data_IF_391550106240
#
_entry.id   IF_391550106240
#
_cell.length_a   1.000
_cell.length_b   1.000
_cell.length_c   1.000
_cell.angle_alpha   90.00
_cell.angle_beta   90.00
_cell.angle_gamma   90.00
#
_symmetry.space_group_name_H-M   'P 1'
#
loop_
_entity.id
_entity.type
_entity.pdbx_description
1 polymer ?
#
# COMPACT_ATOMS: atom_id res chain seq x y z
N UNK A 1 -3.77 68.64 -14.44
CA UNK A 1 -3.00 68.77 -13.75
C UNK A 1 -2.56 67.44 -13.19
N UNK A 2 -1.00 66.84 -12.58
CA UNK A 2 -0.94 65.75 -12.54
C UNK A 2 -0.68 65.29 -11.03
N UNK A 3 -2.40 64.93 -10.66
CA UNK A 3 -1.64 64.39 -8.61
C UNK A 3 -0.90 63.18 -8.54
N UNK A 4 0.15 63.86 -7.57
CA UNK A 4 0.65 62.67 -7.17
C UNK A 4 -0.03 62.45 -6.14
N UNK A 5 -0.40 60.65 -6.50
CA UNK A 5 -0.63 59.64 -5.53
C UNK A 5 0.38 59.24 -4.44
N UNK A 6 0.54 59.93 -3.51
CA UNK A 6 1.89 59.32 -2.45
C UNK A 6 1.21 57.56 -2.08
N UNK A 7 1.78 57.00 -2.72
CA UNK A 7 1.85 55.09 -1.91
C UNK A 7 2.54 55.77 -0.46
N UNK A 8 2.02 55.25 0.30
CA UNK A 8 2.03 55.40 1.96
C UNK A 8 2.95 53.82 2.02
N UNK A 9 3.71 53.85 2.55
CA UNK A 9 4.75 52.82 3.20
C UNK A 9 3.71 51.52 3.70
N UNK A 10 3.61 50.51 2.73
CA UNK A 10 3.43 48.94 3.32
C UNK A 10 4.15 48.51 3.97
N UNK A 11 3.45 48.61 5.19
CA UNK A 11 4.13 48.30 6.37
C UNK A 11 4.46 46.87 6.89
N UNK A 12 4.51 46.27 6.11
CA UNK A 12 3.98 44.59 6.15
C UNK A 12 5.52 43.50 5.63
N UNK A 13 6.83 44.49 5.90
CA UNK A 13 8.02 44.48 5.57
C UNK A 13 8.38 43.13 6.37
N UNK A 14 7.84 42.74 7.63
CA UNK A 14 8.56 41.60 8.53
C UNK A 14 8.78 40.18 8.12
N UNK A 15 7.32 39.57 7.44
CA UNK A 15 7.72 38.13 7.53
C UNK A 15 6.91 37.57 6.57
N UNK A 16 7.76 37.31 5.23
CA UNK A 16 7.74 37.27 3.98
C UNK A 16 9.33 37.22 3.32
N UNK A 17 9.94 36.64 2.80
CA UNK A 17 11.30 35.99 2.23
C UNK A 17 11.15 36.55 0.30
N UNK A 18 9.75 37.57 -0.04
CA UNK A 18 9.64 38.06 -1.34
C UNK A 18 8.86 39.34 -0.98
N UNK A 19 9.59 40.16 -0.82
CA UNK A 19 8.62 41.55 -0.68
C UNK A 19 7.34 41.95 -1.31
N UNK A 20 6.16 41.67 -0.11
CA UNK A 20 5.01 42.18 -1.36
C UNK A 20 4.64 43.46 -1.89
N UNK A 21 5.89 44.50 -2.05
CA UNK A 21 5.67 45.58 -2.22
C UNK A 21 6.09 45.64 -3.56
N UNK A 22 7.05 44.55 -3.77
CA UNK A 22 7.31 44.09 -5.41
C UNK A 22 6.41 43.58 -6.02
N UNK A 23 6.16 42.59 -5.25
CA UNK A 23 4.56 41.55 -6.26
C UNK A 23 2.94 42.83 -6.55
N UNK A 24 3.15 43.76 -5.20
CA UNK A 24 2.22 44.73 -5.80
C UNK A 24 2.10 45.36 -7.02
N UNK A 25 3.68 46.38 -6.64
CA UNK A 25 4.22 46.77 -8.20
C UNK A 25 4.01 46.09 -9.38
N UNK A 26 4.55 45.03 -9.17
CA UNK A 26 4.40 44.01 -10.71
C UNK A 26 2.83 43.75 -11.33
N UNK A 27 2.16 43.23 -9.95
CA UNK A 27 0.66 43.17 -10.36
C UNK A 27 -0.20 44.35 -10.66
N UNK A 28 -0.01 45.66 -9.96
CA UNK A 28 -0.95 46.62 -10.37
C UNK A 28 -0.33 47.09 -11.79
N UNK A 29 0.61 47.24 -12.30
CA UNK A 29 1.33 47.41 -13.73
C UNK A 29 -0.17 46.31 -14.67
N UNK A 30 0.03 45.24 -14.48
CA UNK A 30 -0.65 44.34 -15.04
C UNK A 30 -2.12 43.80 -14.63
N UNK A 31 -2.69 44.47 -13.57
CA UNK A 31 -4.07 45.06 -13.24
C UNK A 31 -4.57 42.88 -12.83
N UNK A 32 -3.31 42.45 -12.07
CA UNK A 32 -3.82 40.99 -11.70
C UNK A 32 -4.11 41.16 -10.01
N UNK A 33 -3.91 42.03 -9.64
CA UNK A 33 -4.02 42.18 -7.86
C UNK A 33 -4.89 41.68 -7.26
N UNK A 34 -6.37 41.08 -7.52
CA UNK A 34 -7.12 40.37 -7.40
C UNK A 34 -7.32 38.91 -8.30
N UNK A 35 -7.18 37.79 -7.17
CA UNK A 35 -7.02 36.67 -8.51
C UNK A 35 -8.53 36.60 -8.89
N UNK A 36 -9.16 36.26 -10.14
CA UNK A 36 -10.25 36.25 -11.02
C UNK A 36 -11.00 35.22 -10.37
N UNK A 37 -10.28 33.72 -10.36
CA UNK A 37 -11.13 32.72 -9.99
C UNK A 37 -11.60 32.66 -8.70
N UNK A 38 -10.50 32.98 -7.64
CA UNK A 38 -11.00 33.00 -6.40
C UNK A 38 -12.18 34.03 -6.15
N UNK A 39 -11.84 35.53 -6.40
CA UNK A 39 -13.28 36.06 -6.57
C UNK A 39 -14.45 35.63 -6.78
N UNK A 40 -14.84 35.27 -8.28
CA UNK A 40 -15.60 34.99 -8.77
C UNK A 40 -16.44 33.22 -7.45
N UNK A 41 -15.42 32.74 -7.16
CA UNK A 41 -16.26 31.34 -6.41
C UNK A 41 -16.67 32.44 -5.01
N UNK A 42 -15.99 33.30 -4.72
CA UNK A 42 -16.83 34.17 -3.23
C UNK A 42 -17.80 34.70 -3.83
N UNK A 43 -17.61 35.70 -4.25
CA UNK A 43 -19.25 36.16 -5.11
C UNK A 43 -20.29 35.00 -5.62
N UNK A 44 -20.11 34.09 -5.57
CA UNK A 44 -21.35 33.07 -5.90
C UNK A 44 -21.61 32.49 -4.30
N UNK A 45 -20.70 31.78 -3.70
CA UNK A 45 -21.30 31.44 -2.14
C UNK A 45 -21.49 32.52 -1.16
N UNK A 46 -20.66 33.99 -1.45
CA UNK A 46 -21.20 35.14 -0.11
C UNK A 46 -21.64 36.26 -0.81
N UNK A 47 -22.61 36.14 -1.87
CA UNK A 47 -23.07 37.28 -2.31
C UNK A 47 -23.55 37.96 -1.11
N UNK A 48 -24.55 37.59 -0.39
CA UNK A 48 -24.92 38.49 0.73
C UNK A 48 -24.29 39.26 1.61
N UNK A 49 -23.31 38.28 1.74
CA UNK A 49 -22.26 39.25 2.76
C UNK A 49 -21.40 40.44 1.60
N UNK A 50 -21.09 40.12 0.29
CA UNK A 50 -20.58 41.20 -0.80
C UNK A 50 -21.88 42.35 -0.53
N UNK A 51 -22.78 42.39 -0.97
CA UNK A 51 -23.85 42.92 -0.77
C UNK A 51 -24.27 43.67 0.95
N UNK A 52 -23.90 43.44 1.78
CA UNK A 52 -23.69 44.12 2.83
C UNK A 52 -22.72 45.11 3.54
N UNK A 53 -21.47 44.54 2.62
CA UNK A 53 -20.27 45.13 2.67
C UNK A 53 -19.69 46.19 1.97
N UNK A 54 -21.19 46.30 0.42
CA UNK A 54 -21.19 47.66 -0.68
C UNK A 54 -22.13 48.33 0.40
N UNK A 55 -23.13 47.88 0.77
CA UNK A 55 -23.92 49.03 1.20
C UNK A 55 -23.29 49.21 2.50
N UNK A 56 -22.30 49.36 3.04
CA UNK A 56 -21.69 49.84 4.26
C UNK A 56 -22.04 49.30 5.60
N UNK A 57 -22.91 47.86 5.52
CA UNK A 57 -23.25 47.13 6.83
C UNK A 57 -22.87 46.30 6.68
N UNK A 58 -21.35 46.24 7.06
CA UNK A 58 -20.41 45.03 6.92
C UNK A 58 -20.22 44.79 8.45
N UNK A 59 -20.98 43.37 8.77
CA UNK A 59 -21.14 42.57 10.15
C UNK A 59 -19.74 42.16 10.12
N UNK A 60 -18.60 42.84 10.99
CA UNK A 60 -17.87 42.68 11.89
C UNK A 60 -17.56 41.56 12.88
N UNK A 61 -18.02 40.25 12.77
CA UNK A 61 -19.12 39.53 13.68
C UNK A 61 -19.16 38.34 13.64
N UNK A 62 -19.61 37.82 12.27
CA UNK A 62 -20.53 36.94 12.63
C UNK A 62 -20.00 35.75 11.61
N UNK A 63 -18.48 35.35 12.77
CA UNK A 63 -18.05 34.23 12.71
C UNK A 63 -19.24 32.97 12.76
N UNK A 64 -19.33 32.68 11.46
CA UNK A 64 -20.06 31.73 10.98
C UNK A 64 -19.17 30.31 11.82
N UNK A 65 -20.02 29.82 12.95
CA UNK A 65 -19.29 28.56 13.94
C UNK A 65 -19.29 27.31 12.72
N UNK A 66 -18.35 27.01 12.37
CA UNK A 66 -18.61 25.89 10.82
C UNK A 66 -19.00 24.88 12.01
N UNK A 67 -19.87 24.67 12.09
CA UNK A 67 -20.48 22.92 13.20
C UNK A 67 -19.60 21.91 12.66
N UNK A 68 -18.35 21.87 12.90
CA UNK A 68 -18.08 20.48 12.78
C UNK A 68 -18.74 19.19 12.87
N UNK A 69 -19.27 18.57 11.57
CA UNK A 69 -20.21 17.33 11.61
C UNK A 69 -19.36 16.45 12.43
N UNK A 70 -19.87 16.46 13.69
CA UNK A 70 -19.75 15.17 14.04
C UNK A 70 -20.10 13.57 14.03
N UNK A 71 -20.08 12.49 14.05
CA UNK A 71 -20.46 10.99 13.91
C UNK A 71 -21.81 11.31 14.50
N UNK A 72 -22.84 10.74 13.81
CA UNK A 72 -24.41 10.44 14.00
C UNK A 72 -24.36 9.17 15.86
N UNK A 73 -24.89 9.69 16.51
CA UNK A 73 -24.40 8.42 17.85
C UNK A 73 -24.89 7.02 17.23
N UNK A 74 -23.78 6.07 17.39
CA UNK A 74 -24.03 4.71 16.87
C UNK A 74 -23.32 4.44 15.81
N UNK A 75 -22.76 5.74 14.86
CA UNK A 75 -22.06 5.44 13.75
C UNK A 75 -20.71 4.49 13.35
N UNK A 76 -19.79 4.81 14.56
CA UNK A 76 -18.53 4.73 15.16
C UNK A 76 -19.27 3.18 15.00
N UNK A 77 -20.05 2.75 16.45
CA UNK A 77 -20.20 1.52 16.83
C UNK A 77 -20.65 0.44 15.52
N UNK A 78 -21.34 1.16 14.25
CA UNK A 78 -21.66 0.48 12.87
C UNK A 78 -20.20 -0.08 12.09
N UNK A 79 -19.71 0.97 12.09
CA UNK A 79 -18.26 0.88 11.65
C UNK A 79 -17.41 0.03 12.27
N UNK A 80 -17.14 0.05 13.27
CA UNK A 80 -16.37 -1.10 14.09
C UNK A 80 -16.97 -2.69 13.72
N UNK A 81 -17.89 -2.81 13.97
CA UNK A 81 -18.54 -4.48 14.13
C UNK A 81 -18.54 -4.39 12.29
N UNK A 82 -18.15 -3.65 11.53
CA UNK A 82 -18.27 -3.73 10.21
C UNK A 82 -16.96 -4.13 10.08
N UNK A 83 -16.25 -3.77 10.01
CA UNK A 83 -14.37 -3.76 9.87
C UNK A 83 -14.04 -4.84 11.06
N UNK A 84 -14.80 -5.43 12.23
CA UNK A 84 -14.04 -6.49 12.28
C UNK A 84 -15.17 -7.75 11.81
N UNK A 85 -16.01 -8.06 11.26
CA UNK A 85 -16.79 -8.45 10.80
C UNK A 85 -15.90 -9.14 8.90
N UNK A 86 -15.40 -7.99 8.81
CA UNK A 86 -14.32 -7.71 7.20
C UNK A 86 -13.08 -8.59 7.84
N UNK A 87 -12.65 -8.43 9.19
CA UNK A 87 -11.27 -8.91 9.08
C UNK A 87 -11.28 -10.24 9.39
N UNK A 88 -12.19 -10.83 10.02
CA UNK A 88 -13.08 -11.87 10.70
C UNK A 88 -13.16 -12.95 9.67
N UNK A 89 -13.20 -12.33 8.43
CA UNK A 89 -13.87 -12.96 7.05
C UNK A 89 -12.50 -13.19 6.33
N UNK A 90 -11.88 -12.12 6.05
CA UNK A 90 -10.39 -11.73 5.16
C UNK A 90 -9.37 -13.30 6.15
N UNK A 91 -9.14 -12.96 7.74
CA UNK A 91 -8.69 -14.26 8.20
C UNK A 91 -9.12 -15.64 8.20
N UNK A 92 -10.70 -15.89 7.98
CA UNK A 92 -10.92 -17.08 7.62
C UNK A 92 -10.36 -17.53 5.82
N UNK A 93 -10.52 -16.77 4.96
CA UNK A 93 -9.97 -16.93 4.25
C UNK A 93 -8.47 -16.97 3.62
N UNK A 94 -7.72 -16.43 4.20
CA UNK A 94 -6.20 -16.41 4.33
C UNK A 94 -6.35 -18.03 5.02
N UNK A 95 -6.80 -18.42 5.85
CA UNK A 95 -5.87 -19.85 6.40
C UNK A 95 -6.95 -20.91 5.75
N UNK A 96 -7.96 -20.61 5.07
CA UNK A 96 -8.60 -21.53 3.87
C UNK A 96 -7.58 -22.06 2.75
N UNK A 97 -7.49 -20.57 2.37
CA UNK A 97 -6.33 -20.65 1.24
C UNK A 97 -4.57 -21.69 1.84
N UNK A 98 -4.08 -20.96 2.95
CA UNK A 98 -3.03 -21.96 3.39
C UNK A 98 -3.52 -23.09 3.97
N UNK A 99 -4.66 -23.90 3.94
CA UNK A 99 -4.70 -25.27 4.31
C UNK A 99 -5.01 -26.03 3.34
N UNK A 100 -5.81 -24.85 1.96
CA UNK A 100 -5.69 -26.18 0.40
C UNK A 100 -4.40 -25.97 0.07
N UNK A 101 -3.54 -25.26 0.58
CA UNK A 101 -2.38 -24.75 -0.48
C UNK A 101 -1.54 -25.84 0.46
N UNK A 102 -1.35 -26.45 1.84
CA UNK A 102 -0.68 -27.02 2.62
C UNK A 102 -1.18 -28.85 2.16
N UNK A 103 -2.48 -28.60 2.12
CA UNK A 103 -2.98 -30.36 1.46
C UNK A 103 -2.54 -30.51 0.22
N UNK A 104 -2.56 -29.77 -0.92
CA UNK A 104 -2.00 -30.09 -2.45
C UNK A 104 -0.37 -30.17 -2.49
N UNK A 105 0.45 -29.51 -1.38
CA UNK A 105 1.76 -29.68 -1.12
C UNK A 105 2.44 -30.85 -0.11
N UNK A 106 1.42 -31.45 0.74
CA UNK A 106 1.66 -32.80 1.51
C UNK A 106 1.21 -33.63 0.42
N UNK A 107 0.17 -33.93 -0.44
CA UNK A 107 0.20 -34.87 -1.43
C UNK A 107 1.04 -34.90 -2.75
N UNK A 108 1.89 -34.08 -2.80
CA UNK A 108 2.95 -33.81 -3.87
C UNK A 108 4.35 -34.59 -3.24
N UNK A 109 4.33 -34.09 -1.90
CA UNK A 109 4.97 -34.55 -1.64
C UNK A 109 5.71 -36.05 -0.61
N UNK A 110 4.32 -36.80 -0.28
CA UNK A 110 4.20 -38.24 -0.08
C UNK A 110 4.04 -38.82 -1.25
N UNK A 111 3.73 -38.25 -2.93
CA UNK A 111 4.06 -39.44 -3.91
C UNK A 111 5.11 -38.92 -4.53
N UNK A 112 5.87 -38.08 -4.74
CA UNK A 112 6.95 -38.10 -4.91
C UNK A 112 8.43 -39.02 -3.82
N UNK A 113 7.88 -38.82 -2.43
CA UNK A 113 8.22 -39.90 -1.97
C UNK A 113 8.21 -41.14 -2.00
N UNK A 114 6.80 -41.68 -2.47
CA UNK A 114 6.62 -42.95 -3.04
C UNK A 114 7.42 -42.96 -3.70
N UNK A 115 7.52 -42.54 -4.64
CA UNK A 115 8.56 -43.16 -5.97
C UNK A 115 9.61 -43.00 -5.61
N UNK A 116 10.18 -42.24 -4.71
CA UNK A 116 11.79 -42.77 -4.63
C UNK A 116 11.97 -43.90 -3.52
N UNK A 117 11.05 -44.10 -2.78
CA UNK A 117 11.15 -45.15 -2.08
C UNK A 117 10.92 -46.59 -3.07
N UNK A 118 10.34 -46.14 -4.13
CA UNK A 118 10.09 -47.35 -5.17
C UNK A 118 12.01 -47.43 -5.91
N UNK A 119 12.11 -46.55 -6.57
CA UNK A 119 12.74 -46.58 -6.97
C UNK A 119 14.48 -47.09 -6.59
N UNK A 120 14.46 -46.76 -5.10
CA UNK A 120 15.39 -47.41 -4.26
C UNK A 120 15.32 -48.61 -3.59
N UNK A 121 14.36 -49.29 -3.85
CA UNK A 121 13.81 -50.15 -3.42
C UNK A 121 14.17 -51.07 -4.21
N UNK A 122 13.91 -50.86 -5.87
CA UNK A 122 14.27 -51.31 -7.07
C UNK A 122 16.13 -51.49 -7.54
N UNK A 123 16.84 -50.31 -7.33
CA UNK A 123 17.86 -50.12 -7.39
C UNK A 123 18.90 -51.33 -6.31
N UNK A 124 18.06 -51.35 -5.28
CA UNK A 124 18.58 -52.08 -3.93
C UNK A 124 18.63 -53.79 -4.24
N UNK A 125 17.58 -54.18 -5.01
CA UNK A 125 16.97 -55.24 -5.42
C UNK A 125 18.28 -55.75 -6.27
N UNK A 126 18.52 -54.61 -7.26
CA UNK A 126 19.26 -54.92 -8.48
C UNK A 126 20.59 -55.42 -8.24
N UNK A 127 21.19 -54.68 -7.16
CA UNK A 127 22.80 -54.63 -6.57
C UNK A 127 22.74 -55.64 -5.95
N UNK A 128 21.80 -56.35 -4.83
CA UNK A 128 21.55 -57.57 -4.52
C UNK A 128 21.60 -58.73 -5.43
N UNK A 129 20.93 -58.65 -7.00
CA UNK A 129 20.94 -59.63 -7.42
C UNK A 129 22.92 -59.84 -8.16
N UNK A 130 23.31 -59.04 -8.32
CA UNK A 130 24.58 -58.61 -8.84
C UNK A 130 24.93 -59.02 -7.96
N UNK A 131 25.37 -58.62 -6.80
CA UNK A 131 25.99 -59.24 -5.55
C UNK A 131 26.06 -60.74 -5.11
N UNK A 132 24.87 -61.00 -5.81
CA UNK A 132 24.76 -62.80 -5.68
C UNK A 132 25.54 -63.80 -6.75
N UNK A 133 25.39 -62.64 -8.12
CA UNK A 133 25.84 -63.54 -8.96
C UNK A 133 27.57 -63.41 -9.10
N UNK A 134 27.80 -62.43 -8.08
CA UNK A 134 29.60 -61.96 -8.06
C UNK A 134 29.90 -63.03 -7.46
N UNK A 135 29.51 -63.01 -6.38
CA UNK A 135 29.65 -63.97 -4.94
C UNK A 135 29.57 -65.82 -5.26
N UNK A 136 28.78 -66.15 -6.10
CA UNK A 136 29.16 -67.51 -7.39
C UNK A 136 30.45 -67.30 -8.25
N UNK A 137 30.06 -66.30 -9.05
CA UNK A 137 31.53 -66.59 -9.49
C UNK A 137 33.15 -66.93 -9.24
N UNK A 138 32.90 -66.01 -7.65
CA UNK A 138 34.12 -65.39 -6.75
C UNK A 138 34.25 -67.19 -6.43
N UNK A 139 33.26 -68.10 -5.75
CA UNK A 139 33.22 -69.31 -5.42
C UNK A 139 33.92 -70.39 -6.47
N UNK A 140 33.47 -70.33 -7.82
CA UNK A 140 34.29 -70.72 -8.77
C UNK A 140 35.06 -70.73 -9.16
N UNK A 141 35.76 -68.96 -8.70
CA UNK A 141 37.36 -69.08 -9.17
C UNK A 141 37.89 -69.30 -8.11
N UNK A 142 37.55 -69.46 -6.84
CA UNK A 142 38.10 -69.93 -5.34
C UNK A 142 38.99 -71.30 -5.59
N UNK A 143 37.96 -72.32 -6.00
CA UNK A 143 37.73 -73.75 -6.07
C UNK A 143 38.89 -73.70 -7.42
N UNK A 144 39.13 -73.38 -8.13
CA UNK A 144 39.85 -73.38 -9.18
C UNK A 144 41.32 -72.69 -8.99
N UNK A 145 41.33 -72.43 -8.32
CA UNK A 145 42.76 -71.74 -7.81
C UNK A 145 43.25 -72.75 -6.74
N UNK A 146 42.32 -73.13 -5.72
CA UNK A 146 42.99 -74.29 -5.20
C UNK A 146 43.44 -75.24 -5.08
N UNK A 147 43.01 -76.02 -6.76
CA UNK A 147 43.51 -77.09 -7.50
C UNK A 147 44.75 -77.19 -8.28
N UNK A 148 45.16 -75.25 -8.23
CA UNK A 148 46.80 -75.11 -8.90
C UNK A 148 47.96 -75.49 -7.96
N UNK A 149 47.76 -75.55 -6.53
CA UNK A 149 48.62 -75.67 -5.74
C UNK A 149 48.58 -76.87 -4.68
N UNK A 150 48.42 -78.29 -5.62
CA UNK A 150 48.94 -79.27 -5.29
C UNK A 150 49.97 -80.09 -6.20
#
# INVERSE_FOLDING_TARGET
>A
MKGKVEHSRCDFDHLLPDRISVWVRKNTKTNTLVDAKLWTAIQKHFSAQLEARQAGKDILGSTQEVQQKVCEPGEIRQEYENFLAQESQEAIQRKNKEEVASIRLIQQLQEEERIRQQELQQQQQSVAQEDFLLALKLEVGVLCGKEADK
#
